data_IF_134923356762
#
_entry.id   IF_134923356762
#
_cell.length_a   1.000
_cell.length_b   1.000
_cell.length_c   1.000
_cell.angle_alpha   90.00
_cell.angle_beta   90.00
_cell.angle_gamma   90.00
#
_symmetry.space_group_name_H-M   'P 1'
#
loop_
_entity.id
_entity.type
_entity.pdbx_description
1 polymer ?
#
# COMPACT_ATOMS: atom_id res chain seq x y z
N UNK A 1 -0.52 -21.26 38.23
CA UNK A 1 -0.16 -21.46 37.11
C UNK A 1 1.24 -22.04 37.07
N UNK A 2 1.37 -23.83 36.32
CA UNK A 2 2.81 -24.66 36.50
C UNK A 2 4.17 -23.97 36.44
N UNK A 3 5.11 -24.08 37.07
CA UNK A 3 6.73 -23.67 37.41
C UNK A 3 7.12 -24.09 35.90
N UNK A 4 6.49 -25.01 35.13
CA UNK A 4 7.40 -25.71 33.87
C UNK A 4 7.03 -24.73 32.97
N UNK A 5 5.45 -23.89 33.39
CA UNK A 5 5.13 -22.89 31.89
C UNK A 5 5.93 -21.81 31.91
N UNK A 6 6.27 -21.47 33.34
CA UNK A 6 7.07 -19.94 33.37
C UNK A 6 8.37 -19.91 33.05
N UNK A 7 8.91 -20.91 33.22
CA UNK A 7 10.20 -21.76 32.70
C UNK A 7 10.24 -21.55 31.47
N UNK A 8 9.10 -22.11 30.77
CA UNK A 8 9.41 -22.13 29.16
C UNK A 8 8.61 -20.78 28.45
N UNK A 9 8.06 -20.56 29.28
CA UNK A 9 7.75 -18.74 28.97
C UNK A 9 9.16 -17.85 28.61
N UNK A 10 9.32 -17.93 29.96
CA UNK A 10 11.28 -17.13 30.30
C UNK A 10 12.16 -17.77 29.10
N UNK A 11 12.03 -18.70 29.03
CA UNK A 11 13.37 -19.72 27.87
C UNK A 11 13.44 -18.57 26.07
N UNK A 12 11.74 -19.05 25.93
CA UNK A 12 11.19 -18.59 24.62
C UNK A 12 11.34 -17.12 24.19
N UNK A 13 11.01 -16.27 25.87
CA UNK A 13 11.46 -14.82 25.80
C UNK A 13 12.58 -14.39 25.70
N UNK A 14 13.70 -14.87 26.00
CA UNK A 14 15.49 -14.56 26.35
C UNK A 14 15.77 -15.08 24.64
N UNK A 15 15.08 -15.88 24.40
CA UNK A 15 15.38 -16.52 22.72
C UNK A 15 15.03 -15.77 21.60
N UNK A 16 13.72 -14.79 21.88
CA UNK A 16 13.12 -13.95 21.17
C UNK A 16 13.65 -13.13 21.70
N UNK A 17 14.56 -12.39 22.46
CA UNK A 17 14.81 -10.70 22.91
C UNK A 17 16.06 -10.59 22.02
N UNK A 18 17.16 -12.38 21.97
CA UNK A 18 18.26 -12.63 21.88
C UNK A 18 18.32 -12.36 20.17
N UNK A 19 16.96 -12.94 19.79
CA UNK A 19 16.69 -12.45 18.00
C UNK A 19 16.52 -11.43 17.39
N UNK A 20 15.82 -10.63 18.18
CA UNK A 20 15.28 -9.59 18.47
C UNK A 20 16.51 -8.57 18.47
N UNK A 21 17.36 -8.85 19.10
CA UNK A 21 18.25 -7.60 19.61
C UNK A 21 19.13 -7.48 18.28
N UNK A 22 18.88 -7.54 17.05
CA UNK A 22 19.50 -7.07 15.79
C UNK A 22 18.57 -5.21 15.92
N UNK A 23 19.08 -4.40 16.37
CA UNK A 23 19.17 -3.11 16.89
C UNK A 23 18.34 -2.58 15.61
N UNK A 24 16.68 -2.52 16.06
CA UNK A 24 15.68 -2.43 14.70
C UNK A 24 15.97 -0.22 14.60
N UNK A 25 16.83 -0.46 13.65
CA UNK A 25 17.11 1.11 13.84
C UNK A 25 15.44 1.78 13.59
N UNK A 26 15.37 3.37 13.77
CA UNK A 26 14.23 3.84 13.35
C UNK A 26 13.70 3.87 12.32
N UNK A 27 14.53 4.04 11.65
CA UNK A 27 14.01 3.73 9.84
C UNK A 27 13.55 2.59 9.93
N UNK A 28 13.99 1.31 10.28
CA UNK A 28 13.08 -0.03 9.91
C UNK A 28 11.81 0.02 10.92
N UNK A 29 11.80 0.60 12.11
CA UNK A 29 10.51 0.50 12.81
C UNK A 29 9.62 1.77 12.24
N UNK A 30 10.21 2.43 11.48
CA UNK A 30 9.21 3.45 10.63
C UNK A 30 8.29 2.46 9.29
N UNK A 31 9.69 1.82 8.56
CA UNK A 31 8.83 0.85 7.55
C UNK A 31 7.86 -0.17 7.95
N UNK A 32 8.57 -0.48 8.93
CA UNK A 32 6.95 -1.77 9.36
C UNK A 32 6.05 -1.06 10.36
N UNK A 33 6.16 -0.30 10.60
CA UNK A 33 4.70 0.62 10.86
C UNK A 33 4.22 1.26 9.48
N UNK A 34 4.48 2.02 8.81
CA UNK A 34 4.37 2.34 7.67
C UNK A 34 3.25 1.29 6.85
N UNK A 35 4.20 -0.25 6.90
CA UNK A 35 3.51 -1.39 6.44
C UNK A 35 2.91 -2.04 6.58
N UNK A 36 2.55 -1.58 8.30
CA UNK A 36 1.12 -2.23 9.03
C UNK A 36 -0.02 -1.36 8.66
N UNK A 37 0.17 0.02 8.65
CA UNK A 37 -1.02 1.19 8.03
C UNK A 37 -1.04 0.99 6.78
N UNK A 38 -0.19 0.36 5.58
CA UNK A 38 -0.89 -0.16 4.18
C UNK A 38 -1.68 -0.89 4.35
N UNK A 39 -1.35 -2.25 5.23
CA UNK A 39 -2.21 -2.86 5.16
C UNK A 39 -3.86 -2.94 5.76
N UNK A 40 -3.28 -2.10 7.01
CA UNK A 40 -4.48 -1.69 7.39
C UNK A 40 -5.72 -0.99 6.47
N UNK A 41 -4.89 0.38 5.65
CA UNK A 41 -5.70 1.26 4.91
C UNK A 41 -6.38 0.10 3.67
N UNK A 42 -5.71 -0.89 3.19
CA UNK A 42 -5.77 -1.83 2.26
C UNK A 42 -6.90 -2.72 2.95
N UNK A 43 -7.20 -3.43 3.67
CA UNK A 43 -8.05 -4.04 4.72
C UNK A 43 -9.33 -3.65 5.30
N UNK A 44 -9.22 -2.08 5.75
CA UNK A 44 -10.66 -1.07 5.92
C UNK A 44 -11.58 -1.02 4.61
N UNK A 45 -10.52 -0.68 3.51
CA UNK A 45 -11.56 -0.75 2.48
C UNK A 45 -11.99 -1.75 2.04
N UNK A 46 -11.22 -3.03 2.02
CA UNK A 46 -12.09 -4.50 1.59
C UNK A 46 -12.79 -4.47 2.69
N UNK A 47 -13.15 -4.15 4.11
CA UNK A 47 -14.18 -4.21 4.75
C UNK A 47 -15.32 -3.51 4.60
N UNK A 48 -15.01 -2.36 4.32
CA UNK A 48 -16.11 -1.48 3.61
C UNK A 48 -17.27 -1.78 2.74
N UNK A 49 -16.31 -2.32 1.41
CA UNK A 49 -17.24 -3.05 0.28
C UNK A 49 -17.87 -4.40 0.62
N UNK A 50 -19.17 -3.96 0.81
CA UNK A 50 -19.99 -5.69 0.89
C UNK A 50 -20.37 -6.29 -0.43
N UNK A 51 -20.26 -7.41 -0.65
CA UNK A 51 -21.08 -7.82 -1.62
C UNK A 51 -20.33 -8.25 -2.97
N UNK A 52 -19.02 -7.65 -2.93
CA UNK A 52 -18.23 -7.46 -4.34
C UNK A 52 -16.55 -7.99 -4.26
N UNK A 53 -15.88 -8.65 -4.05
CA UNK A 53 -14.76 -8.95 -3.29
C UNK A 53 -13.72 -8.13 -4.04
N UNK A 54 -13.53 -6.84 -3.08
CA UNK A 54 -12.11 -5.95 -3.64
C UNK A 54 -11.30 -6.46 -4.94
N UNK A 55 -10.78 -7.94 -4.99
CA UNK A 55 -9.91 -8.38 -5.87
C UNK A 55 -10.62 -8.30 -7.31
N UNK A 56 -11.75 -7.94 -7.48
CA UNK A 56 -12.34 -7.71 -9.16
C UNK A 56 -12.51 -6.47 -9.60
N UNK A 57 -12.16 -5.61 -8.37
CA UNK A 57 -12.29 -4.05 -9.01
C UNK A 57 -10.75 -3.65 -10.00
N UNK A 58 -11.25 -3.14 -10.95
CA UNK A 58 -9.93 -3.03 -11.80
C UNK A 58 -8.86 -2.13 -11.23
N UNK A 59 -7.38 -2.26 -11.37
CA UNK A 59 -6.78 -1.91 -11.05
C UNK A 59 -6.31 -2.29 -9.23
N UNK A 60 -6.86 -2.92 -8.59
CA UNK A 60 -6.91 -3.02 -7.10
C UNK A 60 -5.34 -3.17 -6.94
N UNK A 61 -4.50 -4.16 -7.66
CA UNK A 61 -3.35 -4.49 -7.69
C UNK A 61 -2.68 -3.62 -7.49
N UNK A 62 -2.78 -2.83 -8.52
CA UNK A 62 -1.84 -1.36 -8.15
C UNK A 62 -2.03 -0.82 -7.10
N UNK A 63 -3.60 -0.24 -6.74
CA UNK A 63 -3.39 0.34 -5.61
C UNK A 63 -2.70 -0.51 -4.56
N UNK A 64 -3.18 -1.97 -4.54
CA UNK A 64 -2.42 -2.51 -3.46
C UNK A 64 -0.62 -2.65 -3.13
N UNK A 65 -0.35 -2.56 -4.37
CA UNK A 65 1.11 -2.45 -4.30
C UNK A 65 1.83 -1.52 -4.04
N UNK A 66 1.14 0.03 -4.33
CA UNK A 66 1.45 1.48 -4.11
C UNK A 66 1.17 1.72 -3.41
N UNK A 67 0.37 1.26 -2.34
CA UNK A 67 0.10 1.55 -0.99
C UNK A 67 1.32 0.22 0.27
N UNK A 68 1.98 -0.24 -0.05
CA UNK A 68 2.82 -1.16 -0.12
C UNK A 68 4.17 -0.61 -0.11
N UNK A 69 4.17 0.27 -1.23
CA UNK A 69 5.19 1.19 -1.65
C UNK A 69 5.75 2.05 -1.14
N UNK A 70 4.79 3.02 -0.96
CA UNK A 70 4.95 4.39 -0.35
C UNK A 70 4.85 4.32 1.10
N UNK A 71 4.32 3.18 1.97
CA UNK A 71 4.82 2.92 3.26
C UNK A 71 6.04 2.42 3.23
N UNK A 72 7.22 1.84 2.49
CA UNK A 72 8.53 1.64 2.63
C UNK A 72 9.41 2.77 1.91
N UNK A 73 8.82 3.83 1.86
CA UNK A 73 9.31 5.01 1.12
C UNK A 73 9.81 5.15 -0.57
N UNK A 74 9.39 3.95 -1.08
CA UNK A 74 10.07 3.57 -2.23
C UNK A 74 9.10 4.63 -3.36
N UNK A 75 9.76 4.67 -4.83
CA UNK A 75 9.42 5.14 -5.84
C UNK A 75 9.11 4.39 -7.17
N UNK A 76 8.38 3.69 -6.88
CA UNK A 76 7.92 2.38 -7.59
C UNK A 76 6.47 3.24 -8.62
N UNK A 77 6.73 2.95 -9.73
CA UNK A 77 5.16 3.00 -10.48
C UNK A 77 3.90 3.32 -10.13
N UNK A 78 3.82 1.63 -9.20
CA UNK A 78 2.38 1.79 -8.40
C UNK A 78 2.28 2.48 -7.27
N UNK A 79 3.78 3.08 -6.72
CA UNK A 79 3.49 4.18 -5.65
C UNK A 79 3.74 5.63 -6.18
N UNK A 80 3.63 5.99 -6.91
CA UNK A 80 3.76 7.13 -7.97
C UNK A 80 2.08 7.37 -8.52
N UNK A 81 1.83 6.13 -9.21
CA UNK A 81 0.24 6.23 -9.27
C UNK A 81 -0.51 6.45 -8.04
N UNK A 82 -0.35 5.77 -6.97
CA UNK A 82 -1.01 5.70 -5.94
C UNK A 82 -1.13 7.34 -5.10
N UNK A 83 0.10 7.87 -5.72
CA UNK A 83 0.61 9.59 -4.98
C UNK A 83 -0.49 10.21 -5.93
N UNK A 84 -0.25 9.84 -7.25
CA UNK A 84 -0.96 10.34 -7.68
C UNK A 84 -2.54 10.57 -7.63
N UNK A 85 -3.08 9.51 -7.45
CA UNK A 85 -4.79 9.25 -7.35
C UNK A 85 -4.76 9.66 -5.94
N UNK A 86 -3.70 10.15 -4.75
CA UNK A 86 -4.01 10.01 -3.46
C UNK A 86 -5.53 10.95 -2.96
N UNK A 87 -5.67 12.26 -3.67
CA UNK A 87 -6.79 13.02 -3.47
C UNK A 87 -8.24 11.89 -3.81
N UNK A 88 -8.07 11.48 -5.15
CA UNK A 88 -9.42 10.41 -4.88
C UNK A 88 -9.87 9.62 -4.17
N UNK A 89 -8.35 8.84 -3.77
CA UNK A 89 -8.47 7.55 -2.61
C UNK A 89 -8.76 8.29 -1.57
N UNK A 90 -8.48 8.93 -1.07
CA UNK A 90 -8.86 9.41 0.43
C UNK A 90 -10.43 9.81 0.21
N UNK A 91 -11.13 10.23 -0.75
CA UNK A 91 -12.40 10.21 -0.78
C UNK A 91 -13.04 9.14 -0.59
N UNK A 92 -12.94 7.89 -0.96
CA UNK A 92 -12.98 7.05 -1.10
C UNK A 92 -12.71 6.38 0.51
N UNK A 93 -12.26 6.94 1.17
CA UNK A 93 -11.97 6.09 2.53
C UNK A 93 -10.65 5.57 2.65
N UNK A 94 -9.73 5.65 1.62
CA UNK A 94 -8.35 4.72 1.28
C UNK A 94 -7.46 5.78 2.17
N UNK A 95 -6.67 5.30 3.38
CA UNK A 95 -5.76 6.33 3.46
C UNK A 95 -4.48 6.24 3.07
N UNK A 96 -4.04 7.05 2.09
CA UNK A 96 -2.55 7.07 1.64
C UNK A 96 -1.77 7.94 2.50
N UNK A 97 -0.63 6.82 3.03
CA UNK A 97 0.39 7.45 3.79
C UNK A 97 1.61 8.18 2.94
N UNK A 98 2.18 9.23 3.29
CA UNK A 98 3.14 9.62 2.40
C UNK A 98 3.53 9.99 1.44
N UNK A 99 2.41 11.04 0.59
CA UNK A 99 2.42 11.18 -0.79
C UNK A 99 4.00 11.67 -1.35
N UNK A 100 4.38 11.25 -2.87
CA UNK A 100 5.92 11.71 -3.30
C UNK A 100 5.50 12.37 -4.19
N UNK A 101 6.11 13.94 -3.89
CA UNK A 101 6.31 15.15 -4.68
C UNK A 101 6.47 14.68 -6.29
N UNK A 102 5.47 15.92 -7.15
CA UNK A 102 5.96 15.90 -8.60
C UNK A 102 5.41 14.12 -9.47
N UNK A 103 4.89 13.82 -8.60
CA UNK A 103 4.96 11.99 -9.37
C UNK A 103 4.26 11.97 -10.72
N UNK A 104 3.78 12.49 -11.38
CA UNK A 104 3.56 12.36 -12.76
C UNK A 104 4.82 12.91 -13.41
N UNK A 105 5.63 13.75 -13.06
CA UNK A 105 6.99 13.72 -13.34
C UNK A 105 7.84 12.23 -13.66
N UNK A 106 7.76 12.29 -12.29
CA UNK A 106 9.02 11.15 -11.61
C UNK A 106 8.35 9.48 -12.66
N UNK A 107 7.02 9.49 -12.43
CA UNK A 107 6.38 8.46 -13.32
C UNK A 107 6.72 8.53 -14.88
N UNK A 108 6.75 8.95 -15.50
CA UNK A 108 6.99 9.31 -17.15
C UNK A 108 8.20 9.51 -16.72
N UNK A 109 9.49 9.83 -16.61
CA UNK A 109 10.53 9.44 -16.20
C UNK A 109 10.95 8.38 -16.09
N UNK A 110 10.29 7.47 -15.05
CA UNK A 110 10.66 5.45 -15.11
C UNK A 110 10.24 5.07 -15.91
N UNK A 111 9.04 5.29 -16.49
CA UNK A 111 8.38 4.56 -18.02
C UNK A 111 9.92 4.84 -19.29
N UNK A 112 10.36 6.06 -19.40
CA UNK A 112 10.74 6.27 -20.26
C UNK A 112 12.24 5.80 -20.32
N UNK A 113 12.92 5.51 -18.85
CA UNK A 113 14.07 4.52 -18.59
C UNK A 113 13.66 3.19 -18.95
N UNK A 114 12.52 2.83 -18.66
CA UNK A 114 12.05 1.65 -18.83
C UNK A 114 11.69 0.68 -20.37
N UNK A 115 10.86 2.06 -20.66
CA UNK A 115 9.90 1.24 -21.92
C UNK A 115 10.32 2.35 -23.50
N UNK A 116 11.38 3.58 -23.17
CA UNK A 116 11.49 4.40 -24.46
C UNK A 116 10.42 5.35 -25.02
N UNK A 117 10.28 5.12 -26.22
CA UNK A 117 9.26 5.41 -26.88
C UNK A 117 8.05 5.08 -26.91
N UNK A 118 7.75 3.47 -25.86
CA UNK A 118 6.61 3.48 -25.76
C UNK A 118 5.80 4.18 -23.95
N UNK A 119 6.93 4.88 -23.81
CA UNK A 119 6.31 5.05 -22.04
C UNK A 119 4.92 6.25 -22.13
N UNK A 120 4.93 6.76 -22.95
CA UNK A 120 3.56 7.64 -23.28
C UNK A 120 2.29 6.82 -23.55
N UNK A 121 2.39 5.82 -24.26
CA UNK A 121 1.27 5.03 -24.52
C UNK A 121 1.27 3.92 -22.89
N UNK A 122 2.11 3.57 -21.79
CA UNK A 122 1.93 2.96 -20.74
C UNK A 122 1.55 3.55 -20.14
N UNK A 123 2.32 5.16 -19.87
CA UNK A 123 1.75 6.05 -19.08
C UNK A 123 -0.10 6.12 -19.09
N UNK A 124 -0.38 6.75 -20.22
CA UNK A 124 -2.14 6.86 -20.49
C UNK A 124 -2.71 5.29 -19.84
N UNK A 125 -2.02 4.56 -20.31
CA UNK A 125 -2.61 2.82 -19.98
C UNK A 125 -2.61 2.72 -18.31
N UNK A 126 -1.99 3.31 -17.91
CA UNK A 126 -1.85 3.16 -16.28
C UNK A 126 -2.72 4.12 -15.53
N UNK A 127 -2.65 5.28 -16.12
CA UNK A 127 -3.51 6.78 -15.54
C UNK A 127 -5.13 5.80 -15.71
N UNK A 128 -5.85 5.46 -17.33
CA UNK A 128 -6.77 5.45 -17.47
C UNK A 128 -7.54 3.83 -16.47
N UNK A 129 -6.44 3.07 -16.07
CA UNK A 129 -6.95 1.57 -15.26
C UNK A 129 -7.12 2.48 -13.86
N UNK A 130 -5.96 3.51 -12.97
CA UNK A 130 -6.33 4.02 -12.03
C UNK A 130 -7.60 4.84 -11.75
N UNK A 131 -8.51 5.51 -12.92
CA UNK A 131 -9.34 6.24 -13.25
C UNK A 131 -10.38 5.10 -13.15
N UNK A 132 -9.79 4.32 -13.95
CA UNK A 132 -11.13 2.84 -13.37
C UNK A 132 -11.37 2.21 -12.25
N UNK A 133 -10.34 2.07 -11.90
CA UNK A 133 -10.34 1.94 -9.84
C UNK A 133 -11.21 2.57 -9.63
N UNK A 134 -10.86 3.54 -9.71
CA UNK A 134 -11.48 5.14 -8.23
C UNK A 134 -13.07 5.07 -8.65
N UNK A 135 -13.73 5.11 -9.81
CA UNK A 135 -14.54 4.80 -10.64
C UNK A 135 -15.67 3.74 -9.78
N UNK A 136 -15.28 2.62 -10.27
CA UNK A 136 -15.93 1.33 -9.67
C UNK A 136 -15.84 1.21 -8.10
N UNK A 137 -14.77 1.31 -7.28
CA UNK A 137 -14.58 1.75 -5.92
C UNK A 137 -15.85 2.78 -5.48
N UNK A 138 -15.90 3.93 -6.14
CA UNK A 138 -17.32 4.77 -5.82
C UNK A 138 -18.31 4.20 -6.33
N UNK A 139 -18.43 3.76 -7.11
CA UNK A 139 -19.98 2.70 -7.76
C UNK A 139 -20.03 2.03 -5.92
N UNK A 140 -18.99 1.01 -5.42
CA UNK A 140 -19.75 0.58 -4.33
C UNK A 140 -19.80 0.90 -3.08
N UNK A 141 -19.18 2.38 -2.93
CA UNK A 141 -19.55 2.70 -1.73
C UNK A 141 -20.81 3.66 -2.16
N UNK A 142 -21.46 3.96 -3.16
CA UNK A 142 -22.85 4.54 -3.25
C UNK A 142 -23.85 3.69 -2.79
N UNK A 143 -23.87 2.66 -3.56
CA UNK A 143 -24.80 1.41 -3.15
C UNK A 143 -25.26 1.07 -1.57
N UNK A 144 -24.33 1.51 -1.12
CA UNK A 144 -24.47 1.21 0.11
C UNK A 144 -24.64 2.59 1.40
N UNK A 145 -24.94 3.49 0.44
CA UNK A 145 -25.68 4.62 1.55
C UNK A 145 -27.08 4.77 1.76
#
# INVERSE_FOLDING_TARGET
>A
MKESVRRYLADIGRRGGLRSRRTLTPEQAQAMVASREAKRAVREFEQSTIGTPTSDLPGVEIVRAGLRDLARRQHSIDALLVSMAAPRLRRLGIRVAGGIPHPEDALFVLLEQQHGRAAHSRYNALVRRMVSFSRAAAMMGRQHA
#
